data_IF_401409213888
#
_entry.id   IF_401409213888
#
_cell.length_a   1.000
_cell.length_b   1.000
_cell.length_c   1.000
_cell.angle_alpha   90.00
_cell.angle_beta   90.00
_cell.angle_gamma   90.00
#
_symmetry.space_group_name_H-M   'P 1'
#
loop_
_entity.id
_entity.type
_entity.pdbx_description
1 polymer ?
#
# COMPACT_ATOMS: atom_id res chain seq x y z
N UNK A 1 -9.93 0.72 17.27
CA UNK A 1 -8.94 1.15 17.93
C UNK A 1 -8.18 0.46 18.58
N UNK A 2 -6.56 0.79 18.69
CA UNK A 2 -5.80 -0.22 18.75
C UNK A 2 -4.63 0.94 20.41
N UNK A 3 -4.92 0.74 21.43
CA UNK A 3 -4.21 1.47 22.74
C UNK A 3 -2.97 0.01 23.28
N UNK A 4 -3.08 -1.14 22.72
CA UNK A 4 -2.13 -2.04 22.73
C UNK A 4 -1.48 -3.00 21.89
N UNK A 5 -0.30 -3.19 21.64
CA UNK A 5 0.15 -3.91 20.72
C UNK A 5 1.77 -4.93 21.43
N UNK A 6 2.08 -5.81 20.91
CA UNK A 6 3.27 -6.87 21.44
C UNK A 6 4.77 -5.58 21.11
N UNK A 7 5.29 -6.00 22.12
CA UNK A 7 6.48 -4.87 22.35
C UNK A 7 7.51 -5.24 20.98
N UNK A 8 7.27 -6.55 21.03
CA UNK A 8 8.12 -7.08 19.76
C UNK A 8 8.26 -7.22 18.25
N UNK A 9 6.90 -6.13 18.05
CA UNK A 9 6.42 -6.21 17.05
C UNK A 9 6.67 -4.43 16.48
N UNK A 10 7.42 -4.03 15.27
CA UNK A 10 7.67 -2.65 14.85
C UNK A 10 6.40 -2.03 14.05
N UNK A 11 5.38 -2.79 13.52
CA UNK A 11 4.72 -2.93 12.98
C UNK A 11 2.94 -3.43 13.32
N UNK A 12 2.22 -2.40 12.47
CA UNK A 12 0.94 -3.50 13.14
C UNK A 12 0.25 -5.04 11.78
N UNK A 13 1.22 -5.72 12.17
CA UNK A 13 1.17 -6.51 10.39
C UNK A 13 0.13 -7.23 10.37
N UNK A 14 -0.64 -7.86 11.57
CA UNK A 14 -2.00 -8.13 11.81
C UNK A 14 -3.24 -8.00 10.51
N UNK A 15 -3.31 -6.53 10.49
CA UNK A 15 -3.51 -6.16 9.09
C UNK A 15 -3.33 -5.42 7.95
N UNK A 16 -2.44 -5.78 7.90
CA UNK A 16 -1.48 -5.61 6.24
C UNK A 16 -2.21 -5.72 5.09
N UNK A 17 -3.50 -6.21 5.20
CA UNK A 17 -4.16 -6.77 4.07
C UNK A 17 -5.83 -6.49 4.14
N UNK A 18 -5.92 -5.60 5.43
CA UNK A 18 -6.70 -4.03 5.29
C UNK A 18 -7.01 -3.37 4.42
N UNK A 19 -8.80 -4.11 3.59
CA UNK A 19 -8.34 -2.50 2.61
C UNK A 19 -9.10 -1.47 2.47
N UNK A 20 -10.18 -1.50 3.56
CA UNK A 20 -11.67 -0.77 3.65
C UNK A 20 -11.82 -0.16 5.13
N UNK A 21 -11.80 0.70 5.64
CA UNK A 21 -12.49 0.95 7.20
C UNK A 21 -13.42 2.15 6.67
N UNK A 22 -14.51 1.36 7.19
CA UNK A 22 -16.18 2.07 6.59
C UNK A 22 -16.50 3.16 7.38
N UNK A 23 -16.05 2.81 8.55
CA UNK A 23 -16.46 3.92 10.01
C UNK A 23 -18.23 3.98 10.03
N UNK A 24 -18.29 3.00 10.03
CA UNK A 24 -20.04 3.18 10.29
C UNK A 24 -20.08 3.59 11.97
N UNK A 25 -19.23 2.86 12.91
CA UNK A 25 -19.19 3.01 13.92
C UNK A 25 -17.44 3.42 14.28
N UNK A 26 -17.68 4.69 15.61
CA UNK A 26 -16.26 5.44 15.51
C UNK A 26 -16.39 5.32 17.11
N UNK A 27 -14.99 5.46 17.43
CA UNK A 27 -13.93 5.54 18.36
C UNK A 27 -14.49 7.09 19.30
N UNK A 28 -15.25 7.42 20.56
CA UNK A 28 -15.92 8.78 20.76
C UNK A 28 -16.63 9.03 20.01
N UNK A 29 -17.44 8.73 19.01
CA UNK A 29 -18.10 9.02 18.03
C UNK A 29 -17.46 9.90 16.70
N UNK A 30 -16.05 9.85 16.71
CA UNK A 30 -15.19 10.52 15.72
C UNK A 30 -14.27 9.85 15.18
N UNK A 31 -13.69 8.94 15.39
CA UNK A 31 -12.49 8.12 14.90
C UNK A 31 -12.61 6.73 14.51
N UNK A 32 -12.52 7.05 13.36
CA UNK A 32 -12.44 5.17 12.77
C UNK A 32 -11.40 4.52 12.52
N UNK A 33 -10.60 5.14 13.00
CA UNK A 33 -8.79 4.51 13.00
C UNK A 33 -8.10 5.67 14.21
N UNK A 34 -7.82 4.45 15.19
CA UNK A 34 -6.89 5.50 16.26
C UNK A 34 -5.84 4.22 17.16
N UNK A 35 -4.81 4.56 16.91
CA UNK A 35 -3.63 4.23 16.81
C UNK A 35 -2.70 4.99 17.86
N UNK A 36 -2.63 4.07 19.51
CA UNK A 36 -2.37 5.08 20.20
C UNK A 36 -1.68 4.85 21.80
N UNK A 37 -0.49 5.51 21.84
CA UNK A 37 0.60 4.84 22.86
C UNK A 37 1.36 3.38 22.61
N UNK A 38 1.45 2.86 21.38
CA UNK A 38 1.85 1.87 20.75
C UNK A 38 3.58 2.28 20.59
N UNK A 39 4.45 0.91 20.62
CA UNK A 39 5.79 0.97 20.84
C UNK A 39 6.42 0.64 19.14
N UNK A 40 5.80 0.96 17.90
CA UNK A 40 6.12 0.57 16.61
C UNK A 40 6.60 1.73 15.39
N UNK A 41 7.52 1.31 14.91
CA UNK A 41 8.01 2.45 13.45
C UNK A 41 7.21 2.51 13.02
N UNK A 42 6.50 1.82 12.15
CA UNK A 42 5.79 1.69 10.99
C UNK A 42 4.12 1.46 11.30
N UNK A 43 3.60 1.66 10.57
CA UNK A 43 1.72 1.19 10.70
C UNK A 43 1.49 0.15 10.19
N UNK A 44 2.58 -0.40 8.49
CA UNK A 44 2.64 -1.51 7.86
C UNK A 44 1.02 -1.75 6.90
N UNK A 45 0.01 -0.68 7.21
CA UNK A 45 -1.22 -1.05 6.30
C UNK A 45 -1.39 -0.60 4.97
N UNK A 46 -0.34 -1.81 4.38
CA UNK A 46 -0.25 -1.26 2.95
C UNK A 46 -1.43 -1.78 2.19
N UNK A 47 -2.36 -2.43 1.99
CA UNK A 47 -3.63 -2.62 1.30
C UNK A 47 -4.64 -1.70 1.45
N UNK A 48 -4.15 -0.86 2.68
CA UNK A 48 -5.27 0.33 3.01
C UNK A 48 -5.13 1.18 1.54
N UNK A 49 -7.07 0.97 1.38
CA UNK A 49 -7.29 2.00 -0.32
C UNK A 49 -8.19 3.19 0.50
N UNK A 50 -8.93 2.88 1.67
CA UNK A 50 -9.99 4.00 1.82
C UNK A 50 -10.49 3.89 3.22
N UNK A 51 -10.84 4.84 3.73
CA UNK A 51 -11.56 5.44 4.95
C UNK A 51 -12.63 5.90 4.61
N UNK A 52 -13.83 5.56 4.68
CA UNK A 52 -15.05 5.77 3.74
C UNK A 52 -15.67 6.98 4.55
N UNK A 53 -15.33 7.37 6.35
CA UNK A 53 -15.76 7.69 6.85
C UNK A 53 -15.22 7.96 8.30
N UNK A 54 -15.57 8.83 9.54
CA UNK A 54 -14.43 8.98 11.03
C UNK A 54 -13.25 9.14 10.64
N UNK A 55 -12.83 9.94 11.36
CA UNK A 55 -11.51 10.89 11.61
C UNK A 55 -10.29 9.94 11.89
N UNK A 56 -9.12 9.97 11.68
CA UNK A 56 -7.94 9.14 11.82
C UNK A 56 -7.42 9.90 13.09
N UNK A 57 -6.74 8.94 14.19
CA UNK A 57 -5.89 9.97 15.24
C UNK A 57 -4.86 8.57 15.23
N UNK A 58 -3.20 8.94 15.77
CA UNK A 58 -2.10 8.89 15.50
C UNK A 58 -1.21 9.36 16.76
N UNK A 59 -1.10 8.84 17.74
CA UNK A 59 -1.02 9.50 18.67
C UNK A 59 -0.05 9.37 19.89
N UNK A 60 1.00 9.59 20.25
CA UNK A 60 1.68 9.24 21.50
C UNK A 60 2.76 7.66 21.63
N UNK A 61 2.65 7.50 19.81
CA UNK A 61 3.89 6.59 19.45
C UNK A 61 5.32 7.02 19.05
N UNK A 62 5.61 6.84 20.60
CA UNK A 62 7.47 7.46 20.50
C UNK A 62 8.60 7.35 19.19
N UNK A 63 8.28 6.12 19.03
CA UNK A 63 8.80 5.46 17.77
C UNK A 63 8.43 5.41 16.24
N UNK A 64 7.00 5.94 16.06
CA UNK A 64 6.14 6.03 14.50
C UNK A 64 7.29 6.70 13.69
N UNK A 65 7.27 6.47 13.09
CA UNK A 65 8.44 7.25 11.57
C UNK A 65 7.36 7.79 10.42
N UNK A 66 6.51 6.85 9.96
CA UNK A 66 6.09 6.59 8.55
C UNK A 66 4.53 7.57 8.45
N UNK A 67 4.16 7.60 9.56
CA UNK A 67 2.37 8.05 9.23
C UNK A 67 2.14 9.53 8.57
N UNK A 68 3.60 10.40 8.84
CA UNK A 68 3.44 11.99 7.93
C UNK A 68 3.64 12.12 6.78
N UNK A 69 4.18 10.55 6.12
CA UNK A 69 4.38 10.60 5.07
C UNK A 69 3.32 10.40 3.91
N UNK A 70 2.18 10.10 4.75
CA UNK A 70 1.25 9.50 3.99
C UNK A 70 0.00 10.44 3.50
N UNK A 71 -0.19 10.83 1.61
CA UNK A 71 -1.48 11.68 1.49
C UNK A 71 -2.88 11.28 2.02
N UNK A 72 -2.65 11.44 3.27
CA UNK A 72 -4.22 11.18 3.61
C UNK A 72 -5.59 11.43 3.39
N UNK A 73 -5.84 12.51 2.54
CA UNK A 73 -6.79 13.10 1.82
C UNK A 73 -7.25 11.87 0.71
N UNK A 74 -6.37 11.27 0.25
CA UNK A 74 -6.72 10.05 -0.59
C UNK A 74 -7.61 8.77 -0.22
N UNK A 75 -7.06 8.94 1.21
CA UNK A 75 -8.02 7.20 1.70
C UNK A 75 -9.19 7.88 2.09
N UNK A 76 -9.39 9.44 2.62
CA UNK A 76 -10.89 9.91 2.52
C UNK A 76 -11.80 10.10 1.66
N UNK A 77 -13.06 9.60 2.11
CA UNK A 77 -14.27 9.18 1.43
C UNK A 77 -14.96 10.15 1.31
N UNK A 78 -14.91 11.20 2.36
CA UNK A 78 -15.92 12.45 2.09
C UNK A 78 -14.64 13.45 2.43
N UNK A 79 -14.35 15.24 1.94
CA UNK A 79 -13.80 16.07 2.52
C UNK A 79 -13.46 16.48 3.52
N UNK A 80 -14.41 16.33 4.63
CA UNK A 80 -14.66 16.74 6.10
C UNK A 80 -13.54 16.05 6.99
N UNK A 81 -13.32 14.93 6.51
CA UNK A 81 -12.66 13.90 7.59
C UNK A 81 -10.58 14.86 7.53
N UNK A 82 -10.40 14.47 8.99
CA UNK A 82 -9.27 14.90 9.64
C UNK A 82 -8.81 14.01 9.75
N UNK A 83 -7.00 14.55 9.84
CA UNK A 83 -6.19 13.28 10.67
C UNK A 83 -6.04 14.57 11.92
N UNK A 84 -5.27 13.42 12.93
CA UNK A 84 -4.83 14.10 14.12
C UNK A 84 -3.56 12.96 14.61
N UNK A 85 -2.38 13.53 13.71
CA UNK A 85 -0.92 12.98 14.32
C UNK A 85 -0.19 13.81 15.35
N UNK A 86 0.06 13.28 16.67
CA UNK A 86 0.51 14.01 17.52
C UNK A 86 1.36 13.08 17.84
N UNK A 87 2.05 14.30 19.10
CA UNK A 87 3.42 13.17 19.99
C UNK A 87 3.59 11.86 19.69
N UNK A 88 4.07 11.92 18.29
CA UNK A 88 4.98 10.91 17.82
C UNK A 88 6.34 11.21 18.03
N UNK A 89 7.17 9.88 17.00
CA UNK A 89 8.95 10.88 16.58
C UNK A 89 8.72 11.81 15.51
N UNK A 90 9.15 12.60 15.98
CA UNK A 90 9.59 13.89 14.71
C UNK A 90 10.21 13.45 13.43
N UNK A 91 9.62 14.11 12.36
CA UNK A 91 10.21 13.47 10.95
C UNK A 91 11.78 14.19 10.90
N UNK A 92 12.28 15.36 11.54
CA UNK A 92 13.92 15.42 11.76
C UNK A 92 14.31 13.81 11.81
N UNK A 93 14.07 13.68 13.34
CA UNK A 93 14.64 12.18 14.27
C UNK A 93 14.35 11.16 13.16
N UNK A 94 13.29 10.74 12.42
CA UNK A 94 12.91 9.74 11.59
C UNK A 94 14.44 9.99 10.51
N UNK A 95 14.61 11.03 9.91
CA UNK A 95 15.08 11.54 8.84
C UNK A 95 16.43 10.88 8.75
N UNK A 96 17.13 11.40 10.14
CA UNK A 96 18.39 11.09 10.58
C UNK A 96 18.53 9.63 10.60
N UNK A 97 17.47 8.79 11.06
CA UNK A 97 18.18 7.07 11.55
C UNK A 97 17.95 6.71 10.18
N UNK A 98 17.92 6.97 9.29
CA UNK A 98 17.42 6.84 7.91
C UNK A 98 15.63 5.97 7.46
N UNK A 99 14.76 6.34 8.56
CA UNK A 99 13.53 6.13 8.12
C UNK A 99 12.61 7.26 7.27
N UNK A 100 12.88 6.75 6.20
CA UNK A 100 12.39 7.46 4.98
C UNK A 100 11.70 6.34 4.18
N UNK A 101 10.68 6.88 3.24
CA UNK A 101 10.35 5.45 1.93
C UNK A 101 11.37 5.20 0.83
N UNK A 102 11.20 3.94 0.56
CA UNK A 102 12.03 3.45 0.01
C UNK A 102 11.76 4.58 -1.70
N UNK A 103 12.93 4.30 -2.51
CA UNK A 103 13.32 5.82 -3.27
C UNK A 103 11.95 4.61 -4.57
N UNK A 104 11.29 4.08 -4.72
CA UNK A 104 10.45 3.65 -5.69
C UNK A 104 8.83 3.92 -5.36
N UNK A 105 8.89 4.58 -4.10
CA UNK A 105 7.47 4.82 -3.42
C UNK A 105 6.98 6.15 -4.49
N UNK A 106 6.04 6.72 -4.77
CA UNK A 106 5.65 7.65 -5.24
C UNK A 106 5.54 8.96 -4.18
N UNK A 107 5.25 9.98 -4.57
CA UNK A 107 4.86 11.50 -3.56
C UNK A 107 4.08 10.95 -2.24
N UNK A 108 2.83 9.98 -3.03
CA UNK A 108 1.61 9.19 -1.75
C UNK A 108 2.38 9.43 -0.18
N UNK A 109 3.61 8.35 -0.36
CA UNK A 109 3.78 8.33 1.08
C UNK A 109 3.83 6.53 0.98
N UNK A 110 4.58 6.27 2.30
CA UNK A 110 4.85 4.55 2.44
C UNK A 110 4.32 4.67 4.06
N UNK A 111 3.76 3.45 4.04
CA UNK A 111 3.54 2.72 4.96
C UNK A 111 4.12 2.04 6.26
N UNK A 112 5.55 2.32 5.47
CA UNK A 112 7.13 1.35 6.20
C UNK A 112 8.41 1.76 5.22
N UNK A 113 9.45 1.35 5.47
CA UNK A 113 10.78 1.22 4.87
C UNK A 113 10.63 0.49 3.46
N UNK A 114 9.53 -0.44 3.15
CA UNK A 114 10.45 -1.32 2.08
C UNK A 114 9.42 -0.58 1.03
N UNK A 115 9.58 -1.31 -0.27
CA UNK A 115 9.15 -0.93 -1.65
C UNK A 115 7.81 -1.98 -1.65
N UNK A 116 7.63 -2.37 -1.02
CA UNK A 116 5.75 -3.01 -0.86
C UNK A 116 5.41 -2.21 0.04
N UNK A 117 5.83 -1.29 1.16
CA UNK A 117 5.03 -0.70 1.79
C UNK A 117 4.44 0.95 1.32
N UNK A 118 4.72 1.11 -0.07
CA UNK A 118 4.34 2.20 -0.72
C UNK A 118 3.27 2.52 -0.79
N UNK A 119 2.38 3.72 -0.81
CA UNK A 119 1.02 4.03 -0.72
C UNK A 119 0.70 3.76 -2.36
N UNK A 120 1.79 4.31 -3.35
CA UNK A 120 2.05 3.60 -4.67
C UNK A 120 3.23 3.87 -5.23
N UNK A 121 3.49 3.03 -6.30
CA UNK A 121 4.68 3.14 -6.87
C UNK A 121 4.98 4.26 -7.62
N UNK A 122 6.13 4.52 -8.05
CA UNK A 122 6.45 5.75 -9.28
C UNK A 122 6.50 5.11 -10.35
N UNK A 123 7.00 3.63 -10.65
CA UNK A 123 7.13 3.42 -11.58
C UNK A 123 5.86 1.77 -11.66
N UNK A 124 6.55 0.81 -11.64
CA UNK A 124 5.72 0.19 -11.91
C UNK A 124 5.99 -1.07 -10.47
N UNK A 125 4.24 -1.75 -10.44
CA UNK A 125 4.48 -3.06 -9.70
C UNK A 125 4.49 -4.04 -9.73
N UNK A 126 5.38 -5.29 -9.14
CA UNK A 126 5.35 -6.33 -9.12
C UNK A 126 4.54 -7.15 -7.85
N UNK A 127 3.39 -7.55 -8.47
CA UNK A 127 1.77 -7.66 -6.94
C UNK A 127 2.02 -6.52 -5.96
N UNK A 128 2.39 -7.17 -4.65
CA UNK A 128 2.34 -5.67 -4.09
C UNK A 128 3.75 -4.60 -3.75
N UNK A 129 5.02 -5.65 -4.39
CA UNK A 129 5.97 -4.67 -4.43
C UNK A 129 6.55 -3.45 -5.58
N UNK A 130 6.57 -2.48 -5.35
CA UNK A 130 7.40 -1.10 -6.37
C UNK A 130 8.46 -1.88 -6.78
N UNK A 131 8.82 -2.01 -8.22
CA UNK A 131 10.41 -2.36 -8.95
C UNK A 131 10.18 -1.11 -9.98
N UNK A 132 11.23 -1.15 -10.61
CA UNK A 132 12.04 0.13 -12.21
C UNK A 132 11.42 -0.44 -12.50
N UNK A 133 11.34 -1.80 -13.31
CA UNK A 133 10.70 -2.26 -14.65
C UNK A 133 10.49 -4.14 -14.13
N UNK A 134 9.79 -4.13 -15.35
CA UNK A 134 8.76 -5.06 -15.41
C UNK A 134 10.31 -6.05 -16.65
N UNK A 135 10.16 -7.41 -16.04
CA UNK A 135 10.77 -8.29 -16.88
C UNK A 135 10.31 -8.75 -18.64
N UNK A 136 10.03 -7.44 -19.56
CA UNK A 136 9.53 -7.71 -20.62
C UNK A 136 10.98 -8.29 -21.59
N UNK A 137 11.85 -7.72 -21.94
CA UNK A 137 12.42 -8.22 -22.70
C UNK A 137 13.63 -8.76 -22.29
N UNK A 138 13.93 -8.98 -20.85
CA UNK A 138 14.94 -9.57 -20.52
C UNK A 138 14.62 -9.94 -18.90
N UNK A 139 14.85 -11.09 -18.57
CA UNK A 139 14.49 -11.65 -16.69
C UNK A 139 13.86 -12.75 -16.88
N UNK A 140 13.17 -13.44 -16.03
CA UNK A 140 12.56 -14.91 -15.58
C UNK A 140 12.05 -14.37 -14.29
N UNK A 141 10.99 -14.58 -14.59
CA UNK A 141 9.80 -15.35 -15.19
C UNK A 141 9.51 -14.26 -16.31
N UNK A 142 9.34 -14.41 -17.53
CA UNK A 142 8.76 -13.20 -18.53
C UNK A 142 7.41 -12.42 -18.15
N UNK A 143 7.34 -11.31 -18.54
CA UNK A 143 6.45 -10.29 -18.27
C UNK A 143 5.92 -9.37 -19.01
N UNK A 144 4.58 -9.06 -18.95
CA UNK A 144 4.13 -7.53 -19.78
C UNK A 144 3.59 -6.89 -18.76
N UNK A 145 3.50 -5.58 -18.92
CA UNK A 145 2.84 -4.26 -18.48
C UNK A 145 1.35 -4.59 -18.36
N UNK A 146 0.87 -3.84 -17.65
CA UNK A 146 -1.28 -4.05 -17.57
C UNK A 146 -1.59 -3.15 -16.48
N UNK A 147 -1.82 -1.95 -16.67
CA UNK A 147 -2.08 -0.81 -15.97
C UNK A 147 -0.64 -0.33 -14.28
N UNK A 148 0.33 -0.30 -15.21
CA UNK A 148 1.25 -0.18 -14.79
C UNK A 148 1.89 -1.32 -13.32
N UNK A 149 1.32 -2.44 -13.38
CA UNK A 149 1.78 -3.48 -13.15
C UNK A 149 2.49 -4.53 -13.90
N UNK A 150 3.47 -5.33 -13.50
CA UNK A 150 4.05 -6.60 -14.24
C UNK A 150 3.43 -7.80 -14.05
N UNK A 151 2.71 -8.54 -14.84
CA UNK A 151 2.22 -9.66 -15.16
C UNK A 151 2.75 -10.33 -15.49
N UNK A 152 3.36 -11.64 -15.10
CA UNK A 152 3.41 -12.70 -15.52
C UNK A 152 3.27 -13.45 -16.62
N UNK A 153 4.08 -13.76 -18.03
CA UNK A 153 3.22 -14.43 -18.90
C UNK A 153 3.06 -16.05 -18.75
N UNK A 154 2.28 -16.48 -19.37
CA UNK A 154 1.49 -17.86 -19.18
C UNK A 154 3.07 -18.71 -19.49
N UNK A 155 3.51 -19.91 -18.21
CA UNK A 155 4.03 -20.92 -18.54
C UNK A 155 4.87 -21.57 -19.91
N UNK A 156 3.73 -21.44 -20.70
CA UNK A 156 3.88 -22.37 -21.99
C UNK A 156 4.42 -21.57 -23.03
N UNK A 157 4.86 -19.98 -22.56
CA UNK A 157 5.27 -18.68 -23.82
C UNK A 157 6.65 -19.26 -23.46
N UNK A 158 7.18 -19.37 -25.03
CA UNK A 158 8.63 -19.57 -24.98
C UNK A 158 9.10 -17.72 -24.77
N UNK A 159 10.19 -17.91 -24.02
CA UNK A 159 11.05 -16.65 -24.23
C UNK A 159 11.83 -16.55 -25.16
N UNK A 160 11.64 -15.04 -25.73
CA UNK A 160 11.69 -14.27 -26.67
C UNK A 160 13.25 -13.75 -26.54
N UNK A 161 13.98 -13.85 -27.33
CA UNK A 161 15.61 -13.31 -26.85
C UNK A 161 15.45 -11.59 -27.39
N UNK A 162 15.55 -10.55 -26.22
CA UNK A 162 15.70 -9.04 -26.69
C UNK A 162 14.17 -9.05 -27.85
N UNK A 163 13.44 -9.47 -27.18
CA UNK A 163 12.04 -9.32 -27.81
C UNK A 163 10.44 -9.79 -26.52
N UNK A 164 9.66 -9.11 -27.52
CA UNK A 164 8.46 -9.13 -26.33
C UNK A 164 8.12 -11.17 -26.10
N UNK A 165 7.75 -11.37 -25.16
CA UNK A 165 7.41 -13.13 -24.72
C UNK A 165 6.13 -12.68 -24.87
N UNK A 166 5.15 -11.99 -24.48
CA UNK A 166 4.04 -12.05 -24.56
C UNK A 166 3.27 -10.54 -24.52
N UNK A 167 1.97 -10.64 -25.17
CA UNK A 167 1.00 -9.29 -24.98
C UNK A 167 0.02 -8.92 -24.01
N UNK A 168 -0.23 -10.21 -23.31
CA UNK A 168 -1.18 -10.32 -22.61
C UNK A 168 -1.81 -11.36 -21.41
N UNK A 169 -2.34 -11.47 -20.95
CA UNK A 169 -3.12 -12.86 -20.52
C UNK A 169 -3.91 -13.91 -21.08
N UNK A 170 -3.36 -15.11 -21.19
CA UNK A 170 -4.66 -16.03 -21.85
C UNK A 170 -6.12 -16.13 -20.87
N UNK A 171 -6.44 -15.54 -22.77
CA UNK A 171 -8.13 -15.32 -22.52
C UNK A 171 -8.65 -16.97 -22.58
N UNK A 172 -9.34 -16.99 -21.28
CA UNK A 172 -9.62 -18.68 -20.85
C UNK A 172 -11.32 -18.10 -21.92
N UNK A 173 -11.45 -19.26 -22.59
CA UNK A 173 -13.16 -19.44 -23.47
C UNK A 173 -14.16 -19.09 -22.19
N UNK A 174 -13.87 -19.48 -21.29
CA UNK A 174 -15.15 -19.05 -20.36
C UNK A 174 -15.37 -17.41 -19.93
N UNK A 175 -14.66 -16.81 -20.15
CA UNK A 175 -14.60 -14.79 -20.32
C UNK A 175 -15.69 -14.50 -21.25
N UNK A 176 -15.89 -15.11 -22.30
CA UNK A 176 -16.99 -14.58 -23.17
C UNK A 176 -18.72 -14.39 -22.61
N UNK A 177 -19.02 -13.90 -22.26
CA UNK A 177 -20.21 -13.79 -21.79
C UNK A 177 -20.53 -13.36 -22.85
N UNK A 178 -21.91 -14.76 -23.85
CA UNK A 178 -22.74 -13.93 -25.38
C UNK A 178 -23.34 -12.91 -25.08
N UNK A 179 -23.19 -11.68 -25.12
CA UNK A 179 -23.80 -10.59 -25.52
C UNK A 179 -24.81 -10.94 -26.17
N UNK A 180 -25.59 -11.26 -26.26
CA UNK A 180 -26.67 -12.02 -27.20
C UNK A 180 -27.93 -12.64 -26.37
N UNK A 181 -28.85 -12.14 -25.91
CA UNK A 181 -30.45 -12.20 -25.26
C UNK A 181 -30.93 -10.86 -25.21
N UNK A 182 -31.58 -10.78 -26.43
CA UNK A 182 -32.70 -9.83 -26.48
C UNK A 182 -33.54 -10.13 -26.39
#
# INVERSE_FOLDING_TARGET
MIQAWPENRTDLHAFENLEIIRGRTKQHGQFSLAVVGLDITSLGLRSLKEISDGDVIISGNKKLCYANTINWKKLFGTSSQKTKIINNKDEKGCKAMGHVCHPLCSSEGCWGPEPKDCVSCRNVSRGKECVEKCSVLEGEPREFVENSECIQCHPECLPQPMNITCTGRVRSAFDVIPSYIV
#
